data_IF_769719533032
#
_entry.id   IF_769719533032
#
_cell.length_a   1.000
_cell.length_b   1.000
_cell.length_c   1.000
_cell.angle_alpha   90.00
_cell.angle_beta   90.00
_cell.angle_gamma   90.00
#
_symmetry.space_group_name_H-M   'P 1'
#
loop_
_entity.id
_entity.type
_entity.pdbx_description
1 polymer ?
#
# COMPACT_ATOMS: atom_id res chain seq x y z
N UNK A 1 -41.38 -3.06 57.16
CA UNK A 1 -40.73 -4.44 57.90
C UNK A 1 -39.53 -4.45 57.64
N UNK A 2 -38.07 -4.50 58.11
CA UNK A 2 -36.78 -4.18 58.38
C UNK A 2 -36.73 -5.30 57.75
N UNK A 3 -35.65 -5.71 56.60
CA UNK A 3 -35.07 -6.78 55.57
C UNK A 3 -34.65 -8.10 56.66
N UNK A 4 -33.55 -7.39 57.45
CA UNK A 4 -32.74 -8.36 58.50
C UNK A 4 -33.53 -8.70 59.46
N UNK A 5 -34.54 -8.53 60.01
CA UNK A 5 -35.21 -9.09 60.95
C UNK A 5 -37.15 -9.17 61.27
N UNK A 6 -37.17 -8.56 59.66
CA UNK A 6 -38.09 -9.11 59.33
C UNK A 6 -39.72 -8.27 60.57
N UNK A 7 -39.33 -8.10 61.48
CA UNK A 7 -40.26 -7.49 62.63
C UNK A 7 -40.69 -6.26 62.60
N UNK A 8 -39.30 -5.20 62.71
CA UNK A 8 -39.27 -4.07 62.81
C UNK A 8 -39.18 -2.99 61.74
N UNK A 9 -40.16 -1.65 62.10
CA UNK A 9 -39.99 -0.87 61.03
C UNK A 9 -38.70 0.17 60.25
N UNK A 10 -38.51 -0.60 59.02
CA UNK A 10 -37.16 0.31 58.53
C UNK A 10 -37.03 1.80 58.87
N UNK A 11 -35.80 1.95 59.00
CA UNK A 11 -35.70 3.06 59.62
C UNK A 11 -35.30 4.41 57.99
N UNK A 12 -36.14 5.62 58.21
CA UNK A 12 -35.92 6.17 57.51
C UNK A 12 -34.84 6.32 56.23
N UNK A 13 -35.33 6.22 55.00
CA UNK A 13 -33.59 6.21 53.97
C UNK A 13 -33.08 4.51 54.11
N UNK A 14 -33.63 3.91 55.13
CA UNK A 14 -33.13 2.26 55.42
C UNK A 14 -33.88 1.19 54.88
N UNK A 15 -33.52 0.00 54.16
CA UNK A 15 -33.92 -1.03 54.00
C UNK A 15 -33.95 -2.10 55.39
N UNK A 16 -33.41 -1.34 56.25
CA UNK A 16 -33.18 -1.91 57.80
C UNK A 16 -34.21 -1.10 59.09
N UNK A 17 -33.93 -1.95 60.22
CA UNK A 17 -34.42 -0.83 61.50
C UNK A 17 -32.99 -0.44 61.96
N UNK A 18 -33.47 0.33 62.38
CA UNK A 18 -31.89 1.44 62.97
C UNK A 18 -30.77 0.48 63.99
N UNK A 19 -31.17 -0.75 64.89
CA UNK A 19 -30.65 -1.70 65.43
C UNK A 19 -29.91 -3.13 64.57
N UNK A 20 -30.56 -2.90 63.52
CA UNK A 20 -29.79 -4.08 62.53
C UNK A 20 -28.92 -2.99 61.71
N UNK A 21 -29.13 -2.09 61.50
CA UNK A 21 -28.55 -1.17 60.66
C UNK A 21 -26.88 -0.99 61.44
N UNK A 22 -26.98 -0.76 62.87
CA UNK A 22 -26.06 -0.42 63.54
C UNK A 22 -25.08 -1.70 63.81
N UNK A 23 -26.08 -3.27 64.55
CA UNK A 23 -25.44 -4.57 64.35
C UNK A 23 -24.33 -4.36 63.06
N UNK A 24 -25.27 -4.55 61.78
CA UNK A 24 -24.35 -4.88 60.54
C UNK A 24 -23.28 -3.33 60.39
N UNK A 25 -23.28 -2.50 60.83
CA UNK A 25 -22.08 -1.42 61.24
C UNK A 25 -21.00 -2.07 62.11
N UNK A 26 -21.52 -2.05 63.25
CA UNK A 26 -20.69 -3.05 64.19
C UNK A 26 -19.75 -4.21 63.89
N UNK A 27 -20.43 -4.70 62.91
CA UNK A 27 -19.99 -6.44 62.85
C UNK A 27 -18.51 -5.92 62.23
N UNK A 28 -17.82 -6.85 62.44
CA UNK A 28 -15.93 -6.74 62.19
C UNK A 28 -16.66 -7.78 60.89
N UNK A 29 -15.87 -7.35 59.82
CA UNK A 29 -15.85 -8.90 58.63
C UNK A 29 -14.51 -9.14 59.03
N UNK A 30 -14.66 -10.70 59.18
CA UNK A 30 -13.92 -11.30 59.09
C UNK A 30 -13.05 -11.34 58.28
N UNK A 31 -11.46 -11.88 59.04
CA UNK A 31 -10.31 -11.64 57.59
C UNK A 31 -10.43 -12.33 56.59
N UNK A 32 -11.00 -13.54 56.61
CA UNK A 32 -11.22 -14.44 55.51
C UNK A 32 -12.44 -13.67 54.48
N UNK A 33 -13.42 -12.81 54.90
CA UNK A 33 -14.36 -12.25 54.11
C UNK A 33 -13.99 -10.66 53.32
N UNK A 34 -12.90 -10.18 53.90
CA UNK A 34 -11.65 -9.01 53.54
C UNK A 34 -11.01 -10.35 52.29
N UNK A 35 -10.33 -11.34 52.26
CA UNK A 35 -9.41 -12.16 51.50
C UNK A 35 -10.27 -12.44 50.58
N UNK A 36 -11.48 -12.99 50.95
CA UNK A 36 -12.50 -13.36 49.50
C UNK A 36 -12.81 -11.94 48.31
N UNK A 37 -13.44 -10.67 49.55
CA UNK A 37 -13.81 -9.40 48.53
C UNK A 37 -12.81 -9.49 47.74
N UNK A 38 -11.55 -9.05 48.33
CA UNK A 38 -10.19 -8.76 47.34
C UNK A 38 -9.47 -9.45 46.09
N UNK A 39 -9.95 -11.04 46.76
CA UNK A 39 -9.90 -12.39 45.65
C UNK A 39 -10.72 -12.01 44.29
N UNK A 40 -12.36 -11.61 44.62
CA UNK A 40 -13.44 -11.01 43.74
C UNK A 40 -13.11 -10.67 42.77
N UNK A 41 -12.34 -9.21 43.48
CA UNK A 41 -12.28 -7.76 42.74
C UNK A 41 -10.85 -8.43 41.88
N UNK A 42 -9.83 -9.06 42.50
CA UNK A 42 -8.99 -9.33 41.86
C UNK A 42 -9.61 -10.26 40.14
N UNK A 43 -10.02 -11.18 40.39
CA UNK A 43 -10.51 -12.23 39.60
C UNK A 43 -11.60 -11.38 38.64
N UNK A 44 -12.09 -10.13 39.06
CA UNK A 44 -13.30 -9.74 38.49
C UNK A 44 -12.69 -8.49 37.35
N UNK A 45 -11.56 -7.72 38.01
CA UNK A 45 -10.36 -7.29 36.96
C UNK A 45 -9.65 -7.74 35.81
N UNK A 46 -9.09 -9.03 36.27
CA UNK A 46 -8.70 -10.03 35.30
C UNK A 46 -9.65 -10.55 34.18
N UNK A 47 -11.20 -10.93 35.02
CA UNK A 47 -12.41 -11.30 33.95
C UNK A 47 -12.43 -9.90 33.03
N UNK A 48 -12.38 -9.16 33.38
CA UNK A 48 -12.56 -7.78 32.61
C UNK A 48 -11.44 -7.47 31.36
N UNK A 49 -9.81 -7.61 31.76
CA UNK A 49 -9.13 -7.59 31.06
C UNK A 49 -9.18 -8.28 30.21
N UNK A 50 -9.31 -10.08 30.56
CA UNK A 50 -9.48 -11.41 29.21
C UNK A 50 -10.71 -10.92 28.04
N UNK A 51 -11.59 -10.22 29.19
CA UNK A 51 -13.24 -9.76 27.69
C UNK A 51 -12.35 -8.95 27.03
N UNK A 52 -11.55 -7.84 27.71
CA UNK A 52 -11.08 -6.63 26.50
C UNK A 52 -10.44 -7.61 25.45
N UNK A 53 -9.14 -8.41 25.70
CA UNK A 53 -8.25 -8.72 24.85
C UNK A 53 -8.77 -10.26 24.14
N UNK A 54 -10.11 -10.25 24.48
CA UNK A 54 -11.02 -11.15 23.36
C UNK A 54 -11.48 -10.56 22.26
N UNK A 55 -12.20 -9.73 23.02
CA UNK A 55 -13.28 -8.37 22.19
C UNK A 55 -12.74 -7.94 21.28
N UNK A 56 -11.87 -6.95 21.25
CA UNK A 56 -11.02 -6.06 20.40
C UNK A 56 -10.68 -7.46 19.18
N UNK A 57 -9.93 -8.44 19.17
CA UNK A 57 -9.73 -8.73 18.16
C UNK A 57 -10.76 -9.53 17.50
N UNK A 58 -11.82 -9.96 17.99
CA UNK A 58 -13.45 -10.52 17.69
C UNK A 58 -14.02 -9.43 17.03
N UNK A 59 -13.84 -7.71 17.49
CA UNK A 59 -14.22 -6.63 16.41
C UNK A 59 -13.71 -6.62 15.42
N UNK A 60 -11.94 -6.49 15.19
CA UNK A 60 -11.62 -6.62 14.07
C UNK A 60 -12.03 -7.47 13.21
N UNK A 61 -11.94 -9.03 13.61
CA UNK A 61 -12.41 -9.73 12.57
C UNK A 61 -14.04 -9.90 11.78
N UNK A 62 -14.98 -9.69 12.99
CA UNK A 62 -16.22 -9.13 12.58
C UNK A 62 -16.31 -7.88 11.29
N UNK A 63 -15.37 -6.61 11.86
CA UNK A 63 -15.19 -5.53 10.50
C UNK A 63 -14.85 -6.21 9.35
N UNK A 64 -14.01 -6.99 9.63
CA UNK A 64 -12.73 -7.56 8.18
C UNK A 64 -14.46 -8.36 7.46
N UNK A 65 -14.92 -9.19 8.14
CA UNK A 65 -16.01 -9.97 7.77
C UNK A 65 -17.29 -9.40 7.02
N UNK A 66 -17.37 -8.20 7.06
CA UNK A 66 -18.48 -7.16 7.28
C UNK A 66 -17.96 -6.63 5.63
N UNK A 67 -16.45 -6.41 5.57
CA UNK A 67 -15.80 -5.31 4.32
C UNK A 67 -15.74 -6.74 2.92
N UNK A 68 -15.05 -7.77 3.87
CA UNK A 68 -15.00 -8.75 2.54
C UNK A 68 -16.63 -9.37 1.97
N UNK A 69 -17.31 -9.21 3.04
CA UNK A 69 -18.95 -9.36 2.30
C UNK A 69 -19.14 -8.26 1.30
N UNK A 70 -18.86 -7.23 1.53
CA UNK A 70 -19.05 -6.54 0.23
C UNK A 70 -18.41 -6.17 -0.96
N UNK A 71 -17.76 -6.96 -0.80
CA UNK A 71 -16.35 -7.26 -1.80
C UNK A 71 -15.14 -6.63 -1.97
N UNK A 72 -15.34 -5.31 -0.38
CA UNK A 72 -14.04 -4.30 -0.46
C UNK A 72 -12.87 -4.93 0.44
N UNK A 73 -12.40 -5.85 -0.05
CA UNK A 73 -11.26 -6.64 0.16
C UNK A 73 -9.59 -5.84 0.57
N UNK A 74 -9.16 -4.85 0.19
CA UNK A 74 -8.46 -4.44 0.69
C UNK A 74 -8.81 -3.71 2.04
N UNK A 75 -10.05 -2.97 2.53
CA UNK A 75 -10.42 -2.85 4.15
C UNK A 75 -10.35 -4.05 5.12
N UNK A 76 -10.92 -5.59 3.86
CA UNK A 76 -10.92 -6.40 4.98
C UNK A 76 -9.53 -6.82 5.56
N UNK A 77 -8.74 -6.92 4.56
CA UNK A 77 -7.31 -7.12 4.62
C UNK A 77 -6.87 -6.10 5.92
N UNK A 78 -6.98 -4.99 5.95
CA UNK A 78 -6.24 -3.92 6.55
C UNK A 78 -7.54 -4.18 8.33
N UNK A 79 -8.50 -5.14 8.35
CA UNK A 79 -8.89 -5.12 9.77
C UNK A 79 -8.68 -6.76 9.71
N UNK A 80 -7.59 -7.47 9.23
CA UNK A 80 -7.54 -8.72 9.38
C UNK A 80 -5.86 -8.26 10.22
N UNK A 81 -5.10 -7.88 9.32
CA UNK A 81 -3.91 -7.49 9.60
C UNK A 81 -3.38 -7.08 11.07
N UNK A 82 -4.24 -6.11 11.32
CA UNK A 82 -4.21 -5.43 12.57
C UNK A 82 -4.40 -6.40 13.80
N UNK A 83 -4.56 -7.99 13.62
CA UNK A 83 -5.00 -8.83 14.66
C UNK A 83 -3.79 -9.97 14.12
N UNK A 84 -3.19 -9.66 13.39
CA UNK A 84 -2.24 -10.97 12.82
C UNK A 84 -0.64 -11.11 13.64
N UNK A 85 0.16 -10.11 14.00
CA UNK A 85 0.96 -9.77 15.12
C UNK A 85 0.45 -10.42 16.69
N UNK A 86 -0.47 -10.54 16.76
CA UNK A 86 -1.13 -10.67 18.27
C UNK A 86 -1.16 -12.27 17.93
N UNK A 87 -2.09 -12.87 16.88
CA UNK A 87 -2.22 -14.44 16.64
C UNK A 87 -0.71 -14.90 16.28
N UNK A 88 0.09 -14.36 15.63
CA UNK A 88 1.10 -14.76 15.50
C UNK A 88 2.10 -15.03 17.19
N UNK A 89 1.87 -14.07 17.79
CA UNK A 89 2.10 -13.96 18.89
C UNK A 89 1.95 -15.01 19.91
N UNK A 90 0.60 -15.29 19.99
CA UNK A 90 0.08 -16.43 21.00
C UNK A 90 0.30 -17.68 20.32
N UNK A 91 0.32 -17.99 18.74
CA UNK A 91 0.87 -19.28 18.36
C UNK A 91 2.26 -20.01 19.09
N UNK A 92 3.14 -18.50 19.00
CA UNK A 92 4.82 -19.21 19.50
C UNK A 92 4.73 -19.56 20.99
N UNK A 93 3.88 -18.98 21.63
CA UNK A 93 3.62 -19.90 23.10
C UNK A 93 2.88 -20.94 22.94
N UNK A 94 1.65 -21.14 22.48
CA UNK A 94 1.02 -21.90 22.54
C UNK A 94 1.40 -23.27 21.18
N UNK A 95 1.73 -24.25 21.69
CA UNK A 95 1.85 -25.75 20.76
C UNK A 95 0.78 -25.91 20.21
N UNK A 96 1.64 -26.34 18.25
CA UNK A 96 0.78 -26.74 17.60
C UNK A 96 -0.46 -27.27 17.70
N UNK A 97 -1.37 -27.80 18.80
CA UNK A 97 -2.21 -28.94 18.83
C UNK A 97 -3.68 -28.30 19.82
N UNK A 98 -3.16 -26.62 20.06
CA UNK A 98 -4.51 -25.56 20.72
C UNK A 98 -5.38 -25.79 19.80
N UNK A 99 -6.36 -25.15 20.31
CA UNK A 99 -7.86 -24.40 19.23
C UNK A 99 -7.34 -23.08 19.02
N UNK A 100 -6.36 -22.25 19.83
CA UNK A 100 -6.18 -21.24 18.79
C UNK A 100 -5.38 -21.05 17.73
N UNK A 101 -4.54 -22.35 17.77
CA UNK A 101 -3.88 -22.67 16.57
C UNK A 101 -4.65 -22.69 15.14
N UNK A 102 -5.84 -23.41 15.02
CA UNK A 102 -6.87 -23.52 14.56
C UNK A 102 -7.73 -21.91 14.04
N UNK A 103 -7.66 -21.19 15.06
CA UNK A 103 -8.39 -19.64 14.84
C UNK A 103 -7.04 -18.87 14.59
N UNK A 104 -5.46 -19.36 14.53
CA UNK A 104 -4.86 -18.64 13.82
C UNK A 104 -4.76 -19.00 12.56
N UNK A 105 -5.00 -20.21 12.27
CA UNK A 105 -5.10 -20.33 10.61
C UNK A 105 -5.79 -19.79 10.09
N UNK A 106 -7.50 -19.62 10.69
CA UNK A 106 -8.55 -19.33 10.27
C UNK A 106 -8.32 -17.61 9.79
N UNK A 107 -7.62 -16.78 10.62
CA UNK A 107 -7.25 -15.45 10.64
C UNK A 107 -6.07 -15.20 9.39
N UNK A 108 -5.40 -16.17 9.20
CA UNK A 108 -4.35 -16.28 8.31
C UNK A 108 -4.90 -16.62 6.66
N UNK A 109 -5.61 -17.79 6.90
CA UNK A 109 -6.32 -18.16 5.85
C UNK A 109 -7.44 -16.62 5.40
N UNK A 110 -8.46 -15.92 6.18
CA UNK A 110 -9.01 -14.66 5.99
C UNK A 110 -8.50 -13.76 5.14
N UNK A 111 -6.65 -12.79 5.60
CA UNK A 111 -5.75 -12.31 5.02
C UNK A 111 -4.70 -12.80 3.96
N UNK A 112 -5.29 -14.20 3.68
CA UNK A 112 -4.95 -14.64 2.48
C UNK A 112 -5.31 -14.16 1.16
N UNK A 113 -6.90 -14.88 1.73
CA UNK A 113 -8.08 -14.42 0.79
C UNK A 113 -8.22 -12.83 0.41
N UNK A 114 -7.89 -11.89 1.21
CA UNK A 114 -7.97 -10.70 1.13
C UNK A 114 -6.82 -10.08 0.32
N UNK A 115 -6.10 -10.80 -0.06
CA UNK A 115 -4.52 -10.45 -0.78
C UNK A 115 -5.21 -11.03 -2.05
N UNK A 116 -5.15 -12.06 -1.97
CA UNK A 116 -5.78 -12.84 -3.15
C UNK A 116 -6.85 -12.22 -4.23
N UNK A 117 -7.59 -11.37 -3.70
CA UNK A 117 -8.37 -9.93 -4.15
C UNK A 117 -7.94 -8.83 -4.45
N UNK A 118 -7.18 -8.52 -3.73
CA UNK A 118 -6.45 -6.94 -3.73
C UNK A 118 -5.38 -6.72 -3.83
N UNK A 119 -4.28 -7.61 -4.69
CA UNK A 119 -3.34 -7.97 -5.17
C UNK A 119 -2.79 -8.57 -6.03
N UNK A 120 -1.82 -8.60 -6.45
CA UNK A 120 -1.06 -9.47 -7.51
C UNK A 120 -0.73 -10.85 -6.74
N UNK A 121 -1.31 -11.84 -7.83
CA UNK A 121 -0.77 -13.32 -7.64
C UNK A 121 0.60 -14.05 -6.72
N UNK A 122 1.51 -12.97 -7.16
CA UNK A 122 2.82 -13.20 -6.75
C UNK A 122 2.53 -12.76 -5.28
N UNK A 123 1.89 -11.85 -4.90
CA UNK A 123 1.87 -11.65 -3.56
C UNK A 123 0.85 -12.56 -2.17
N UNK A 124 -0.03 -12.63 -3.41
CA UNK A 124 -1.01 -13.97 -3.08
C UNK A 124 -0.17 -15.19 -2.67
N UNK A 125 0.85 -15.59 -3.36
CA UNK A 125 1.65 -16.86 -3.73
C UNK A 125 3.18 -16.66 -2.54
N UNK A 126 3.10 -15.72 -1.99
CA UNK A 126 4.06 -15.53 -0.54
C UNK A 126 3.22 -15.71 0.42
N UNK A 127 1.97 -14.57 0.08
CA UNK A 127 1.14 -15.38 1.45
C UNK A 127 0.77 -16.77 1.93
N UNK A 128 0.39 -17.41 0.46
CA UNK A 128 0.34 -18.57 0.73
C UNK A 128 1.18 -19.42 1.18
N UNK A 129 2.53 -19.37 0.87
CA UNK A 129 4.08 -19.99 1.04
C UNK A 129 4.19 -19.77 2.76
N UNK A 130 4.22 -18.65 3.29
CA UNK A 130 3.80 -18.37 5.09
C UNK A 130 2.97 -19.07 5.32
N UNK A 131 1.79 -19.70 4.82
CA UNK A 131 0.76 -20.13 5.78
C UNK A 131 0.93 -21.61 5.30
N UNK A 132 1.98 -22.20 4.42
CA UNK A 132 2.04 -23.22 3.93
C UNK A 132 3.75 -23.67 5.06
N UNK A 133 4.66 -22.69 5.39
CA UNK A 133 5.51 -22.83 6.29
C UNK A 133 4.70 -23.42 7.53
N UNK A 134 3.66 -22.12 8.02
CA UNK A 134 3.33 -22.34 9.55
C UNK A 134 2.34 -23.37 10.02
N UNK A 135 1.22 -23.63 8.81
CA UNK A 135 0.24 -24.43 9.08
C UNK A 135 0.24 -25.30 8.36
N UNK A 136 1.26 -26.42 7.63
CA UNK A 136 1.07 -27.42 6.62
C UNK A 136 0.41 -28.54 6.40
N UNK A 137 -0.19 -28.88 8.00
CA UNK A 137 -1.49 -29.92 7.52
C UNK A 137 -2.78 -29.22 7.07
N UNK A 138 -2.83 -28.17 7.57
CA UNK A 138 -3.58 -27.54 7.15
C UNK A 138 -3.91 -27.09 5.78
N UNK A 139 -3.29 -26.33 5.50
CA UNK A 139 -2.51 -25.50 4.24
C UNK A 139 -2.80 -27.17 2.87
N UNK A 140 -2.43 -28.10 3.09
CA UNK A 140 -2.33 -28.92 2.34
C UNK A 140 -4.05 -29.16 1.69
N UNK A 141 -4.38 -29.51 2.37
CA UNK A 141 -6.19 -29.21 2.46
C UNK A 141 -6.71 -28.09 1.38
N UNK A 142 -6.12 -26.83 1.30
CA UNK A 142 -7.00 -26.06 1.02
C UNK A 142 -6.48 -25.26 -0.55
N UNK A 143 -7.05 -25.75 -1.38
CA UNK A 143 -6.91 -26.21 -3.22
C UNK A 143 -5.91 -24.48 -3.59
N UNK A 144 -6.48 -23.23 -3.25
CA UNK A 144 -5.83 -21.96 -3.44
C UNK A 144 -4.32 -22.08 -2.77
N UNK A 145 -4.71 -22.13 -1.81
CA UNK A 145 -3.28 -22.08 -1.19
C UNK A 145 -1.87 -23.27 -1.80
N UNK A 146 -2.65 -24.10 -2.34
CA UNK A 146 -1.78 -25.21 -2.85
C UNK A 146 -1.22 -24.28 -4.09
N UNK A 147 -1.96 -24.30 -4.89
CA UNK A 147 -2.43 -23.38 -6.70
C UNK A 147 -1.33 -22.15 -6.34
N UNK A 148 -1.62 -21.33 -5.37
CA UNK A 148 -0.90 -20.54 -4.99
C UNK A 148 0.97 -20.48 -4.70
N UNK A 149 1.17 -21.67 -3.91
CA UNK A 149 2.32 -21.92 -3.77
C UNK A 149 2.89 -22.90 -5.00
N UNK A 150 2.31 -23.52 -5.71
CA UNK A 150 3.04 -23.90 -6.95
C UNK A 150 3.35 -23.24 -7.72
N UNK A 151 2.38 -22.40 -8.17
CA UNK A 151 2.69 -21.35 -8.89
C UNK A 151 4.40 -20.27 -8.47
N UNK A 152 4.60 -19.86 -6.96
CA UNK A 152 5.72 -19.68 -6.46
C UNK A 152 6.79 -20.54 -6.73
N UNK A 153 6.76 -21.50 -6.85
CA UNK A 153 7.65 -22.50 -7.31
C UNK A 153 8.23 -22.45 -8.49
N UNK A 154 7.62 -22.70 -9.61
CA UNK A 154 7.38 -22.48 -11.09
C UNK A 154 8.42 -21.12 -11.02
N UNK A 155 7.88 -20.16 -10.69
CA UNK A 155 8.39 -18.70 -10.95
C UNK A 155 10.00 -18.60 -10.27
N UNK A 156 10.08 -19.02 -8.92
CA UNK A 156 11.55 -19.22 -8.39
C UNK A 156 12.55 -20.23 -9.47
N UNK A 157 11.95 -20.86 -9.71
CA UNK A 157 13.08 -21.89 -10.73
C UNK A 157 13.23 -21.24 -11.94
N UNK A 158 12.31 -20.59 -12.63
CA UNK A 158 12.88 -19.57 -13.39
C UNK A 158 13.24 -18.74 -13.50
N UNK A 159 13.25 -17.87 -12.33
CA UNK A 159 14.24 -16.84 -12.13
C UNK A 159 15.81 -17.40 -11.41
N UNK A 160 16.09 -18.86 -11.08
CA UNK A 160 16.82 -19.26 -10.92
C UNK A 160 17.76 -19.91 -12.21
N UNK A 161 17.21 -20.34 -13.36
CA UNK A 161 17.20 -20.71 -14.43
C UNK A 161 17.73 -19.39 -15.38
N UNK A 162 17.30 -18.12 -15.10
CA UNK A 162 17.76 -16.88 -15.81
C UNK A 162 18.58 -15.87 -14.89
N UNK A 163 19.39 -16.41 -13.70
CA UNK A 163 20.47 -15.67 -13.13
C UNK A 163 21.57 -15.72 -13.87
N UNK A 164 22.38 -16.02 -14.06
CA UNK A 164 23.51 -15.70 -15.26
C UNK A 164 22.79 -14.55 -16.07
N UNK A 165 21.43 -14.56 -16.77
CA UNK A 165 21.35 -13.52 -17.41
C UNK A 165 20.83 -12.23 -16.75
N UNK A 166 20.14 -12.22 -15.76
CA UNK A 166 20.17 -11.25 -14.52
C UNK A 166 21.71 -10.64 -14.56
N UNK A 167 22.50 -11.70 -13.71
CA UNK A 167 23.66 -10.97 -13.73
C UNK A 167 24.45 -10.37 -15.37
N UNK A 168 24.31 -10.81 -16.68
CA UNK A 168 24.84 -9.81 -18.00
C UNK A 168 23.53 -8.61 -17.56
N UNK A 169 22.85 -8.28 -17.65
CA UNK A 169 21.70 -7.80 -17.66
C UNK A 169 21.73 -6.31 -16.15
N UNK A 170 22.49 -6.56 -15.24
CA UNK A 170 23.07 -5.69 -13.96
C UNK A 170 24.79 -5.19 -14.44
N UNK A 171 25.27 -5.89 -15.80
CA UNK A 171 26.50 -5.67 -15.57
C UNK A 171 26.89 -4.54 -16.72
N UNK A 172 27.42 -3.43 -16.42
CA UNK A 172 27.99 -2.47 -17.45
C UNK A 172 28.40 -2.65 -18.24
N UNK A 173 29.43 -3.97 -18.78
CA UNK A 173 30.38 -4.38 -19.79
C UNK A 173 29.56 -5.38 -20.48
N UNK A 174 28.56 -5.78 -19.96
CA UNK A 174 27.44 -6.65 -21.53
C UNK A 174 26.75 -5.85 -21.60
N UNK A 175 26.63 -6.07 -23.14
CA UNK A 175 25.96 -5.32 -24.61
C UNK A 175 24.60 -5.95 -24.30
N UNK A 176 23.61 -5.25 -25.19
CA UNK A 176 22.39 -5.81 -24.95
C UNK A 176 22.18 -6.86 -25.38
N UNK A 177 22.71 -7.01 -26.62
CA UNK A 177 22.75 -8.20 -27.36
C UNK A 177 22.94 -9.38 -26.80
N UNK A 178 24.34 -9.60 -25.95
CA UNK A 178 24.66 -10.72 -24.95
C UNK A 178 23.48 -11.22 -23.67
N UNK A 179 23.03 -10.15 -23.25
CA UNK A 179 22.19 -10.15 -22.19
C UNK A 179 21.13 -10.77 -22.84
N UNK A 180 19.94 -10.19 -23.66
CA UNK A 180 18.72 -10.74 -24.35
C UNK A 180 19.51 -12.12 -24.76
N UNK A 181 20.54 -12.49 -25.40
CA UNK A 181 20.99 -13.80 -25.89
C UNK A 181 20.80 -14.81 -24.85
N UNK A 182 21.39 -14.06 -23.17
CA UNK A 182 21.57 -15.05 -21.93
C UNK A 182 20.13 -15.11 -21.87
N UNK A 183 18.95 -14.54 -21.93
CA UNK A 183 17.53 -14.89 -21.84
C UNK A 183 17.09 -16.07 -22.99
N UNK A 184 17.30 -15.61 -23.88
CA UNK A 184 17.28 -16.77 -24.69
C UNK A 184 17.29 -18.01 -24.75
N UNK A 185 18.83 -18.40 -24.03
CA UNK A 185 19.67 -19.37 -23.69
C UNK A 185 18.67 -20.13 -22.63
N UNK A 186 18.41 -19.32 -21.58
CA UNK A 186 17.71 -19.45 -20.55
C UNK A 186 16.29 -20.26 -20.73
N UNK A 187 15.50 -19.63 -21.54
CA UNK A 187 14.82 -19.77 -21.90
C UNK A 187 14.31 -21.52 -22.60
N UNK A 188 15.34 -22.07 -22.72
CA UNK A 188 15.30 -23.39 -23.44
C UNK A 188 15.72 -24.84 -22.48
N UNK A 189 15.83 -24.41 -21.13
CA UNK A 189 16.03 -24.81 -20.43
C UNK A 189 14.41 -25.70 -19.61
N UNK A 190 14.61 -27.12 -19.09
CA UNK A 190 13.10 -27.58 -18.44
C UNK A 190 12.80 -26.92 -17.44
N UNK A 191 11.39 -26.74 -17.26
CA UNK A 191 10.69 -26.56 -16.35
C UNK A 191 10.91 -24.73 -16.42
N UNK A 192 11.11 -24.26 -17.39
CA UNK A 192 11.40 -22.27 -17.54
C UNK A 192 9.97 -22.37 -17.86
N UNK A 193 9.24 -21.52 -17.22
CA UNK A 193 8.27 -20.68 -17.81
C UNK A 193 8.48 -19.44 -18.71
N UNK A 194 8.03 -19.57 -20.37
CA UNK A 194 8.08 -18.95 -21.35
C UNK A 194 7.27 -17.64 -21.07
N UNK A 195 6.29 -17.38 -20.49
CA UNK A 195 5.85 -15.95 -19.97
C UNK A 195 6.97 -15.01 -19.38
N UNK A 196 7.39 -15.89 -18.07
CA UNK A 196 8.01 -15.55 -16.66
C UNK A 196 9.65 -14.84 -17.83
N UNK A 197 10.64 -15.61 -18.50
CA UNK A 197 11.09 -15.68 -18.97
C UNK A 197 11.39 -14.31 -19.85
N UNK A 198 10.07 -14.25 -20.86
CA UNK A 198 9.82 -13.14 -21.72
C UNK A 198 9.65 -11.98 -20.92
N UNK A 199 9.04 -11.60 -19.99
CA UNK A 199 8.60 -10.75 -19.04
C UNK A 199 10.11 -10.09 -18.43
N UNK A 200 11.21 -11.24 -17.88
CA UNK A 200 12.33 -11.01 -17.40
C UNK A 200 13.43 -10.24 -18.89
N UNK A 201 12.99 -10.69 -20.34
CA UNK A 201 14.16 -10.07 -21.11
C UNK A 201 13.37 -8.81 -21.40
N UNK A 202 11.98 -8.32 -21.31
CA UNK A 202 11.37 -6.80 -21.47
C UNK A 202 12.60 -5.93 -19.94
N UNK A 203 12.23 -6.61 -19.05
CA UNK A 203 13.20 -6.12 -18.08
C UNK A 203 14.69 -5.64 -18.34
N UNK A 204 15.27 -6.89 -18.53
CA UNK A 204 17.02 -6.64 -19.28
C UNK A 204 16.80 -5.52 -20.41
N UNK A 205 15.94 -5.45 -21.11
CA UNK A 205 15.86 -4.29 -22.51
C UNK A 205 15.61 -2.82 -21.82
N UNK A 206 14.55 -3.16 -20.56
CA UNK A 206 14.56 -1.66 -20.19
C UNK A 206 15.83 -1.27 -19.17
N UNK A 207 16.56 -2.23 -18.44
CA UNK A 207 17.76 -1.82 -17.65
C UNK A 207 18.57 -1.33 -18.25
N UNK A 208 18.75 -1.99 -19.73
CA UNK A 208 19.94 -1.38 -20.75
C UNK A 208 19.17 -0.15 -21.70
N UNK A 209 18.59 0.45 -21.06
CA UNK A 209 17.55 1.58 -21.90
C UNK A 209 17.41 1.43 -23.35
N UNK A 210 16.85 0.59 -23.95
CA UNK A 210 16.23 0.10 -25.43
C UNK A 210 14.67 0.77 -25.66
N UNK A 211 15.26 1.27 -26.85
CA UNK A 211 13.51 2.24 -27.29
C UNK A 211 12.61 1.41 -26.73
N UNK A 212 11.63 2.42 -26.33
CA UNK A 212 9.95 2.08 -26.22
C UNK A 212 9.09 0.82 -27.44
N UNK A 213 9.55 1.26 -28.64
CA UNK A 213 9.15 0.42 -29.37
C UNK A 213 9.66 -1.05 -29.88
N UNK A 214 11.39 -1.14 -28.89
CA UNK A 214 11.67 -2.32 -28.99
C UNK A 214 11.14 -3.31 -27.71
N UNK A 215 11.36 -2.24 -26.65
CA UNK A 215 10.76 -3.06 -25.45
C UNK A 215 9.11 -3.23 -25.90
N UNK A 216 8.02 -2.85 -26.11
CA UNK A 216 6.46 -3.49 -26.53
C UNK A 216 7.07 -4.93 -26.98
N UNK A 217 8.01 -5.15 -28.41
CA UNK A 217 7.90 -6.74 -28.64
C UNK A 217 8.32 -7.62 -27.94
N UNK A 218 8.86 -7.56 -26.47
CA UNK A 218 9.11 -8.50 -25.61
C UNK A 218 7.65 -8.74 -24.73
N UNK A 219 7.15 -7.25 -24.84
CA UNK A 219 5.65 -7.68 -24.14
C UNK A 219 4.23 -8.08 -25.16
N UNK A 220 4.49 -8.20 -26.19
CA UNK A 220 3.71 -8.89 -27.33
C UNK A 220 4.10 -9.80 -27.14
N UNK A 221 5.40 -10.34 -26.99
CA UNK A 221 5.94 -12.40 -26.79
C UNK A 221 5.76 -12.69 -26.03
N UNK A 222 5.37 -12.30 -24.29
CA UNK A 222 4.58 -12.19 -23.34
C UNK A 222 3.25 -12.93 -23.05
N UNK A 223 2.54 -11.83 -24.13
CA UNK A 223 1.00 -11.93 -24.15
C UNK A 223 0.70 -13.33 -25.36
N UNK A 224 1.89 -13.29 -26.18
CA UNK A 224 1.56 -14.53 -27.62
C UNK A 224 1.91 -15.67 -26.41
N UNK A 225 2.87 -15.82 -25.75
CA UNK A 225 2.87 -16.85 -24.96
C UNK A 225 2.05 -17.26 -24.06
N UNK A 226 1.86 -16.43 -22.91
CA UNK A 226 0.61 -16.36 -22.35
C UNK A 226 -0.90 -16.75 -23.02
N UNK A 227 -0.82 -16.82 -23.98
CA UNK A 227 -2.21 -17.11 -24.88
C UNK A 227 -2.09 -18.53 -25.25
N UNK A 228 -0.92 -18.74 -25.77
CA UNK A 228 -0.20 -20.53 -25.98
C UNK A 228 -0.41 -20.93 -25.18
N UNK A 229 0.63 -20.94 -24.11
CA UNK A 229 0.09 -21.73 -22.38
C UNK A 229 -1.24 -21.55 -21.95
N UNK A 230 -2.03 -20.94 -22.21
CA UNK A 230 -3.62 -20.63 -21.60
C UNK A 230 -3.37 -20.07 -20.49
N UNK A 231 -2.30 -20.05 -20.01
CA UNK A 231 -2.03 -19.21 -18.40
C UNK A 231 -2.58 -17.55 -18.39
N UNK A 232 -2.84 -17.42 -16.86
CA UNK A 232 -3.79 -16.29 -16.91
C UNK A 232 -2.30 -15.58 -16.07
N UNK A 233 -1.25 -14.94 -17.13
CA UNK A 233 -0.12 -14.21 -16.22
C UNK A 233 -0.37 -12.95 -16.76
N UNK A 234 -1.37 -12.14 -17.38
CA UNK A 234 -1.25 -11.17 -17.84
C UNK A 234 -1.26 -9.95 -16.77
N UNK A 235 -1.13 -10.08 -15.87
CA UNK A 235 -0.86 -9.46 -14.41
C UNK A 235 0.64 -8.88 -13.76
N UNK A 236 1.16 -9.74 -14.69
CA UNK A 236 2.58 -9.89 -14.54
C UNK A 236 2.90 -8.80 -15.56
N UNK A 237 2.61 -8.28 -16.77
CA UNK A 237 3.13 -7.07 -17.71
C UNK A 237 2.35 -6.20 -18.12
N UNK A 238 0.89 -6.42 -17.89
CA UNK A 238 -0.14 -5.49 -18.23
C UNK A 238 -0.16 -4.04 -17.70
N UNK A 239 0.73 -4.06 -16.77
CA UNK A 239 0.96 -2.18 -16.02
C UNK A 239 2.49 -1.77 -17.29
N UNK A 240 2.98 -2.61 -17.20
CA UNK A 240 4.53 -2.15 -17.98
C UNK A 240 3.94 -1.90 -19.41
N UNK A 241 3.17 -3.13 -19.92
CA UNK A 241 2.60 -3.22 -20.94
C UNK A 241 1.92 -1.68 -21.22
N UNK A 242 0.67 -1.30 -20.47
CA UNK A 242 0.34 -0.29 -20.63
C UNK A 242 0.92 0.65 -20.55
N UNK A 243 1.95 1.19 -19.69
CA UNK A 243 2.80 2.74 -19.60
C UNK A 243 3.58 2.80 -21.24
N UNK A 244 4.33 1.97 -21.81
CA UNK A 244 4.55 1.69 -22.99
C UNK A 244 3.65 2.03 -24.10
N UNK A 245 2.84 1.61 -23.93
CA UNK A 245 1.70 1.97 -25.15
C UNK A 245 1.28 3.34 -24.95
N UNK A 246 0.97 3.78 -23.83
CA UNK A 246 0.96 5.77 -23.20
C UNK A 246 1.78 6.22 -24.12
N UNK A 247 3.23 5.53 -23.76
CA UNK A 247 4.38 6.55 -24.43
C UNK A 247 4.24 6.19 -25.73
N UNK A 248 3.89 5.57 -26.21
CA UNK A 248 3.71 5.63 -27.98
C UNK A 248 2.60 6.20 -28.59
N UNK A 249 1.38 6.55 -27.63
CA UNK A 249 0.14 7.46 -27.95
C UNK A 249 -0.68 5.91 -28.37
N UNK A 250 -0.54 4.74 -27.80
CA UNK A 250 -1.81 3.99 -27.98
C UNK A 250 -2.56 4.00 -27.03
N UNK A 251 -3.67 5.19 -26.81
CA UNK A 251 -4.29 5.49 -25.70
C UNK A 251 -5.18 3.96 -25.55
N UNK A 252 -6.13 3.76 -26.63
CA UNK A 252 -7.05 2.58 -26.45
C UNK A 252 -6.50 1.27 -26.35
N UNK A 253 -5.64 0.90 -26.27
CA UNK A 253 -4.91 -0.49 -26.71
C UNK A 253 -4.19 -0.35 -24.91
N UNK A 254 -3.60 0.98 -24.03
CA UNK A 254 -3.30 1.48 -22.95
C UNK A 254 -4.64 0.72 -22.11
N UNK A 255 -5.74 1.49 -22.44
CA UNK A 255 -6.63 1.17 -21.36
C UNK A 255 -7.05 -0.21 -21.32
N UNK A 256 -7.10 -0.96 -22.44
CA UNK A 256 -7.23 -2.56 -22.45
C UNK A 256 -6.45 -3.59 -21.37
N UNK A 257 -5.17 -2.98 -21.28
CA UNK A 257 -4.07 -3.86 -20.09
C UNK A 257 -4.44 -2.90 -19.11
N UNK A 258 -4.43 -1.88 -18.54
CA UNK A 258 -5.07 -1.11 -17.39
C UNK A 258 -6.10 -1.96 -16.61
N UNK A 259 -7.32 -2.41 -17.58
CA UNK A 259 -8.18 -3.20 -16.93
C UNK A 259 -7.64 -4.66 -16.86
N UNK A 260 -7.17 -5.03 -17.97
CA UNK A 260 -6.43 -6.61 -17.58
C UNK A 260 -5.94 -6.53 -16.07
N UNK A 261 -5.25 -5.77 -15.72
CA UNK A 261 -4.20 -5.19 -14.50
C UNK A 261 -5.38 -5.42 -13.80
N UNK A 262 -6.54 -4.36 -13.67
CA UNK A 262 -7.40 -3.86 -12.42
C UNK A 262 -8.38 -5.19 -11.84
N UNK A 263 -8.23 -6.26 -12.84
CA UNK A 263 -9.05 -7.21 -13.00
C UNK A 263 -8.76 -8.33 -11.57
N UNK A 264 -7.09 -8.15 -11.64
CA UNK A 264 -6.15 -9.16 -10.39
C UNK A 264 -6.34 -8.01 -9.19
N UNK A 265 -5.81 -6.29 -9.91
CA UNK A 265 -6.03 -5.85 -8.35
C UNK A 265 -6.56 -4.46 -8.47
N UNK A 266 -7.56 -4.57 -8.08
CA UNK A 266 -8.54 -3.00 -8.07
C UNK A 266 -8.04 -2.20 -7.35
N UNK A 267 -6.85 -2.43 -6.16
CA UNK A 267 -6.11 -1.61 -5.64
C UNK A 267 -5.09 -0.79 -5.93
N UNK A 268 -4.76 -1.13 -7.27
CA UNK A 268 -3.37 -0.86 -7.86
C UNK A 268 -2.92 0.92 -7.91
N UNK A 269 -2.99 1.68 -7.37
CA UNK A 269 -2.62 2.72 -7.82
C UNK A 269 -2.11 3.53 -8.66
N UNK A 270 -0.89 2.86 -9.23
CA UNK A 270 -0.25 3.31 -10.69
C UNK A 270 -1.00 2.74 -11.98
N UNK A 271 -2.14 1.37 -12.13
CA UNK A 271 -3.40 1.00 -12.75
C UNK A 271 -4.32 2.33 -12.77
N UNK A 272 -5.04 2.46 -11.44
CA UNK A 272 -6.14 3.77 -11.45
C UNK A 272 -5.85 4.87 -11.98
N UNK A 273 -4.39 5.56 -11.25
CA UNK A 273 -3.88 6.72 -11.74
C UNK A 273 -3.39 6.58 -13.20
N UNK A 274 -2.74 5.97 -14.03
CA UNK A 274 -2.53 5.79 -14.93
C UNK A 274 -3.85 6.13 -16.08
N UNK A 275 -5.19 5.30 -15.75
CA UNK A 275 -6.75 5.22 -16.86
C UNK A 275 -6.99 6.33 -15.97
N UNK A 276 -6.81 6.97 -14.98
CA UNK A 276 -7.51 8.26 -14.69
C UNK A 276 -6.77 9.36 -15.97
N UNK A 277 -5.85 9.59 -15.63
CA UNK A 277 -5.12 10.00 -16.42
C UNK A 277 -5.17 10.07 -18.19
N UNK A 278 -5.23 9.20 -18.41
CA UNK A 278 -5.76 8.73 -19.93
C UNK A 278 -7.15 9.46 -20.49
N UNK A 279 -8.13 9.16 -19.49
CA UNK A 279 -9.36 9.94 -19.37
C UNK A 279 -9.68 11.37 -19.53
N UNK A 280 -8.99 11.79 -18.71
CA UNK A 280 -8.39 13.55 -18.19
C UNK A 280 -7.53 13.66 -19.96
N UNK A 281 -6.53 13.34 -20.09
CA UNK A 281 -6.27 13.78 -21.79
C UNK A 281 -6.91 13.60 -22.55
N UNK A 282 -7.91 12.51 -22.57
CA UNK A 282 -9.11 12.85 -23.81
C UNK A 282 -10.27 13.58 -23.25
N UNK A 283 -9.91 14.05 -22.46
CA UNK A 283 -11.38 15.31 -22.01
C UNK A 283 -12.69 14.19 -20.98
N UNK A 284 -12.71 13.35 -21.07
CA UNK A 284 -13.39 12.10 -20.54
C UNK A 284 -13.74 12.33 -19.29
N UNK A 285 -14.02 13.58 -18.37
CA UNK A 285 -13.57 14.12 -17.10
C UNK A 285 -14.66 12.94 -15.87
N UNK A 286 -16.11 12.51 -16.69
CA UNK A 286 -16.95 11.96 -16.09
C UNK A 286 -15.88 9.91 -15.56
N UNK A 287 -15.77 10.14 -16.57
CA UNK A 287 -15.54 8.74 -16.56
C UNK A 287 -13.81 8.67 -15.59
N UNK A 288 -12.76 9.28 -15.48
CA UNK A 288 -11.83 10.10 -14.83
C UNK A 288 -12.34 9.75 -13.17
N UNK A 289 -13.23 10.72 -13.06
CA UNK A 289 -13.99 10.99 -12.07
C UNK A 289 -14.41 9.58 -11.30
N UNK A 290 -15.12 8.24 -11.90
CA UNK A 290 -15.77 7.37 -11.45
C UNK A 290 -14.43 6.44 -11.61
N UNK A 291 -13.36 6.34 -12.10
CA UNK A 291 -11.92 5.21 -11.82
C UNK A 291 -11.76 6.25 -10.21
N UNK A 292 -11.59 7.10 -10.05
CA UNK A 292 -10.97 8.03 -8.65
C UNK A 292 -12.12 7.28 -7.70
N UNK A 293 -13.44 7.69 -7.87
CA UNK A 293 -14.30 7.14 -6.85
C UNK A 293 -14.72 5.67 -6.48
N UNK A 294 -14.32 4.65 -7.97
CA UNK A 294 -13.98 3.37 -7.68
C UNK A 294 -12.82 3.20 -7.21
N UNK A 295 -11.82 3.60 -7.40
CA UNK A 295 -10.46 3.00 -6.46
C UNK A 295 -10.82 3.22 -4.84
N UNK A 296 -11.25 5.14 -4.09
CA UNK A 296 -11.24 5.61 -3.39
C UNK A 296 -12.43 4.59 -2.32
N UNK A 297 -13.32 3.76 -2.75
CA UNK A 297 -14.29 2.58 -2.60
C UNK A 297 -13.74 1.37 -2.14
N UNK A 298 -12.40 1.15 -3.03
CA UNK A 298 -11.84 -0.17 -3.16
C UNK A 298 -10.52 0.14 -1.72
N UNK A 299 -9.95 1.20 -1.94
CA UNK A 299 -9.02 1.56 -1.02
C UNK A 299 -9.27 2.56 0.57
N UNK A 300 -10.56 2.74 0.71
CA UNK A 300 -11.18 3.44 1.94
C UNK A 300 -10.32 3.32 2.62
N UNK A 301 -9.80 4.32 3.68
CA UNK A 301 -9.20 4.57 4.75
C UNK A 301 -7.42 4.33 4.49
N UNK A 302 -6.93 4.68 3.35
CA UNK A 302 -5.75 4.63 2.95
C UNK A 302 -5.06 6.44 2.08
N UNK A 303 -3.90 6.83 2.62
CA UNK A 303 -3.37 7.86 1.94
C UNK A 303 -3.12 7.76 0.45
N UNK A 304 -3.24 6.62 0.06
CA UNK A 304 -3.01 6.70 -1.70
C UNK A 304 -4.77 6.98 -1.96
N UNK A 305 -5.61 6.55 -0.86
CA UNK A 305 -7.12 6.93 -1.03
C UNK A 305 -7.21 9.01 -1.51
N UNK A 306 -6.62 9.54 -0.80
CA UNK A 306 -7.10 10.68 -0.83
C UNK A 306 -5.20 11.04 -1.65
N UNK A 307 -4.21 10.56 -1.89
CA UNK A 307 -3.62 11.14 -3.22
C UNK A 307 -4.38 10.97 -4.50
N UNK A 308 -5.42 9.69 -4.87
CA UNK A 308 -5.62 9.83 -6.29
C UNK A 308 -6.87 10.98 -6.54
N UNK A 309 -7.72 11.09 -5.30
CA UNK A 309 -8.85 12.19 -5.57
C UNK A 309 -8.27 13.90 -5.52
N UNK A 310 -6.93 14.11 -4.52
CA UNK A 310 -6.03 14.71 -4.80
C UNK A 310 -5.94 15.46 -6.08
N UNK A 311 -4.87 14.31 -6.80
CA UNK A 311 -4.52 14.23 -7.92
C UNK A 311 -5.57 14.21 -9.03
N UNK A 312 -6.75 13.96 -8.57
CA UNK A 312 -7.77 13.95 -10.01
C UNK A 312 -8.07 15.60 -9.58
N UNK A 313 -8.72 16.22 -8.47
CA UNK A 313 -8.89 17.83 -7.66
C UNK A 313 -8.14 18.62 -8.62
N UNK A 314 -6.85 18.43 -8.56
CA UNK A 314 -5.80 19.41 -9.05
C UNK A 314 -5.85 19.55 -10.56
N UNK A 315 -6.08 17.69 -11.37
CA UNK A 315 -6.03 17.94 -12.64
C UNK A 315 -7.17 18.43 -13.14
N UNK A 316 -8.45 18.93 -12.54
CA UNK A 316 -9.70 19.21 -13.24
C UNK A 316 -9.76 20.77 -12.65
N UNK A 317 -8.77 21.53 -11.91
CA UNK A 317 -8.63 22.71 -11.80
C UNK A 317 -9.12 23.28 -10.25
N UNK A 318 -9.67 22.20 -9.62
CA UNK A 318 -10.36 22.56 -8.52
C UNK A 318 -9.35 22.95 -6.97
N UNK A 319 -8.35 23.47 -7.19
CA UNK A 319 -6.89 23.51 -6.40
C UNK A 319 -7.87 23.95 -5.49
N UNK A 320 -8.35 24.48 -4.64
CA UNK A 320 -9.04 24.89 -3.21
C UNK A 320 -9.24 23.48 -2.59
N UNK A 321 -10.33 22.71 -3.00
CA UNK A 321 -10.77 21.52 -2.65
C UNK A 321 -9.97 20.68 -2.67
N UNK A 322 -8.55 20.27 -3.80
CA UNK A 322 -7.43 19.97 -3.62
C UNK A 322 -6.70 19.99 -2.42
N UNK A 323 -6.70 21.18 -2.12
CA UNK A 323 -5.95 22.01 -1.03
C UNK A 323 -6.18 21.40 0.44
N UNK A 324 -7.62 21.56 0.59
CA UNK A 324 -8.21 21.22 1.71
C UNK A 324 -8.61 19.73 2.16
N UNK A 325 -8.27 19.25 0.92
CA UNK A 325 -8.33 17.51 1.32
C UNK A 325 -6.72 17.60 1.51
N UNK A 326 -5.61 17.84 0.87
CA UNK A 326 -4.43 17.74 1.81
C UNK A 326 -4.49 17.92 3.09
N UNK A 327 -4.75 18.67 3.26
CA UNK A 327 -4.60 19.13 5.28
C UNK A 327 -5.65 18.62 6.09
N UNK A 328 -6.79 17.70 5.06
CA UNK A 328 -7.55 16.63 5.87
C UNK A 328 -6.58 15.29 5.85
N UNK A 329 -5.84 14.95 4.95
CA UNK A 329 -5.39 13.51 4.58
C UNK A 329 -3.87 13.73 5.55
N UNK A 330 -3.49 14.89 5.94
CA UNK A 330 -2.31 14.86 6.68
C UNK A 330 -2.47 14.95 8.15
N UNK A 331 -3.84 15.72 8.72
CA UNK A 331 -4.14 15.07 10.05
C UNK A 331 -4.36 14.22 10.31
N UNK A 332 -5.18 13.07 9.30
CA UNK A 332 -5.25 11.37 9.31
C UNK A 332 -4.43 10.78 9.32
N UNK A 333 -3.09 11.19 8.66
CA UNK A 333 -1.68 10.26 8.18
C UNK A 333 -0.85 10.72 8.43
N UNK A 334 -0.53 11.92 9.21
CA UNK A 334 0.87 12.63 9.54
C UNK A 334 1.63 12.77 8.70
N UNK A 335 2.30 12.08 8.68
CA UNK A 335 3.82 12.72 7.67
C UNK A 335 3.57 11.83 6.40
N UNK A 336 2.92 12.13 5.46
CA UNK A 336 2.64 11.13 3.89
C UNK A 336 3.94 12.06 3.14
N UNK A 337 4.94 11.64 2.91
CA UNK A 337 5.61 12.23 1.30
C UNK A 337 4.47 12.53 0.41
N UNK A 338 4.19 11.31 -0.07
CA UNK A 338 3.36 11.52 -1.29
C UNK A 338 2.08 12.31 -1.37
N UNK A 339 1.51 12.78 -0.22
CA UNK A 339 0.58 14.27 0.40
C UNK A 339 1.16 15.35 0.27
N UNK A 340 2.23 15.26 0.67
CA UNK A 340 3.27 17.06 1.10
C UNK A 340 3.39 17.05 -1.02
N UNK A 341 3.89 16.53 -1.21
CA UNK A 341 4.27 16.69 -3.21
C UNK A 341 2.62 16.74 -3.58
N UNK A 342 2.26 16.09 -3.32
CA UNK A 342 0.61 16.89 -3.91
C UNK A 342 0.37 18.36 -3.82
N UNK A 343 0.81 18.88 -1.95
CA UNK A 343 0.53 19.76 -2.03
C UNK A 343 1.19 21.26 -2.70
N UNK A 344 2.64 20.88 -2.20
CA UNK A 344 3.50 21.52 -3.18
C UNK A 344 3.01 21.87 -4.63
N UNK A 345 2.79 20.86 -5.42
CA UNK A 345 2.48 21.29 -6.75
C UNK A 345 1.21 22.18 -6.83
N UNK A 346 -0.23 21.93 -6.11
CA UNK A 346 -0.99 23.16 -5.67
C UNK A 346 -0.22 24.24 -5.90
N UNK A 347 0.44 24.27 -4.75
CA UNK A 347 1.25 25.98 -4.63
C UNK A 347 2.01 25.96 -6.05
N UNK A 348 2.61 25.12 -6.46
CA UNK A 348 3.31 25.61 -7.67
C UNK A 348 2.28 26.13 -8.61
N UNK A 349 1.51 25.13 -9.30
CA UNK A 349 0.16 25.62 -10.10
C UNK A 349 0.00 27.34 -9.55
N UNK A 350 -0.07 27.67 -8.54
CA UNK A 350 -0.76 28.78 -7.88
C UNK A 350 -0.01 29.71 -7.97
N UNK A 351 1.08 29.60 -8.31
CA UNK A 351 2.36 30.36 -8.67
C UNK A 351 2.84 31.30 -7.00
N UNK A 352 2.48 30.57 -5.83
CA UNK A 352 3.05 30.07 -4.45
C UNK A 352 4.35 29.34 -4.30
N UNK A 353 5.48 29.87 -4.68
CA UNK A 353 6.53 29.27 -4.65
C UNK A 353 7.05 28.84 -3.40
N UNK A 354 6.72 30.15 -2.25
CA UNK A 354 7.10 29.52 -1.13
C UNK A 354 6.84 28.65 0.02
N UNK A 355 5.41 28.42 -0.45
CA UNK A 355 4.89 27.31 0.58
C UNK A 355 4.94 26.14 -0.79
N UNK A 356 5.48 25.89 -1.77
CA UNK A 356 5.22 24.59 -2.93
C UNK A 356 6.65 24.38 -2.20
N UNK A 357 8.02 25.48 -1.88
CA UNK A 357 9.38 25.04 -1.37
C UNK A 357 9.13 24.07 -0.20
N UNK A 358 8.23 24.74 1.02
CA UNK A 358 8.46 24.40 2.38
C UNK A 358 7.90 22.72 2.37
N UNK A 359 6.40 22.50 1.49
CA UNK A 359 5.73 21.39 1.55
C UNK A 359 6.37 20.26 0.63
N UNK A 360 7.37 20.51 -0.07
CA UNK A 360 8.55 20.17 -1.10
C UNK A 360 9.54 19.45 -0.12
N UNK A 361 10.53 19.92 1.03
CA UNK A 361 11.23 19.98 1.75
C UNK A 361 10.60 19.01 2.89
N UNK A 362 9.10 19.05 3.59
CA UNK A 362 8.12 18.59 4.26
C UNK A 362 8.11 16.55 3.35
N UNK A 363 7.71 16.86 2.37
CA UNK A 363 7.97 15.47 1.15
C UNK A 363 9.40 14.68 1.60
N UNK A 364 10.14 15.46 1.47
CA UNK A 364 11.92 15.05 1.20
C UNK A 364 11.73 14.44 2.78
N UNK A 365 11.23 15.16 3.57
CA UNK A 365 11.89 14.88 5.17
C UNK A 365 10.68 13.48 5.37
N UNK A 366 9.90 13.64 5.31
CA UNK A 366 8.83 12.27 5.47
C UNK A 366 9.34 10.89 4.78
N UNK A 367 9.89 10.85 3.31
CA UNK A 367 10.33 10.26 2.52
C UNK A 367 11.51 9.83 3.47
N UNK A 368 12.45 10.49 3.73
CA UNK A 368 13.72 10.31 4.32
C UNK A 368 13.16 9.31 5.89
N UNK A 369 12.42 9.93 6.72
CA UNK A 369 12.14 9.04 7.60
C UNK A 369 11.84 7.52 7.20
N UNK A 370 10.37 7.38 6.16
CA UNK A 370 10.48 6.20 5.48
C UNK A 370 11.53 5.41 5.06
N UNK A 371 12.36 6.08 4.55
CA UNK A 371 13.82 5.26 4.29
C UNK A 371 14.33 4.67 5.76
N UNK A 372 14.40 5.77 6.89
CA UNK A 372 14.98 5.00 7.90
C UNK A 372 14.36 4.23 8.76
N UNK A 373 13.15 3.70 8.25
CA UNK A 373 12.39 2.57 8.71
C UNK A 373 12.38 1.42 7.58
N UNK A 374 12.34 1.79 6.70
CA UNK A 374 12.27 0.28 5.77
C UNK A 374 13.54 -0.09 4.95
N UNK A 375 14.57 1.01 5.14
CA UNK A 375 16.01 0.67 4.56
C UNK A 375 16.02 0.99 2.58
N UNK A 376 14.49 1.38 2.34
CA UNK A 376 14.33 1.84 1.19
C UNK A 376 14.71 3.12 0.63
N UNK A 377 15.45 3.27 -0.04
CA UNK A 377 16.57 4.34 -0.44
C UNK A 377 15.48 5.14 -2.28
N UNK A 378 14.92 4.37 -2.72
CA UNK A 378 14.68 4.51 -3.85
C UNK A 378 13.30 5.83 -3.79
N UNK A 379 12.73 5.50 -3.04
CA UNK A 379 11.14 6.90 -2.75
C UNK A 379 11.84 8.12 -2.36
N UNK A 380 12.74 8.19 -1.49
CA UNK A 380 13.52 9.06 -1.15
C UNK A 380 14.24 10.16 -1.71
N UNK A 381 15.15 9.02 -3.06
CA UNK A 381 15.68 9.77 -4.09
C UNK A 381 14.73 10.45 -5.21
N UNK A 382 13.61 9.69 -5.11
CA UNK A 382 12.86 10.04 -6.00
C UNK A 382 11.96 11.77 -5.98
N UNK A 383 11.83 11.22 -4.53
CA UNK A 383 10.84 12.96 -4.06
C UNK A 383 12.03 14.09 -3.85
N UNK A 384 13.38 13.53 -3.59
CA UNK A 384 14.22 14.86 -3.71
C UNK A 384 14.43 15.15 -5.06
N UNK A 385 14.63 14.09 -5.70
CA UNK A 385 15.05 15.10 -7.49
C UNK A 385 13.81 15.44 -7.79
N UNK A 386 12.56 14.92 -7.64
CA UNK A 386 11.38 15.46 -8.45
C UNK A 386 11.18 16.55 -7.83
N UNK A 387 10.68 16.61 -7.04
CA UNK A 387 9.52 18.04 -6.19
C UNK A 387 10.73 18.66 -5.62
N UNK A 388 11.47 18.83 -4.58
CA UNK A 388 12.57 19.61 -4.11
C UNK A 388 13.36 20.21 -5.35
N UNK A 389 13.90 19.56 -6.30
CA UNK A 389 14.76 20.10 -6.87
C UNK A 389 13.48 20.89 -8.40
N UNK A 390 12.48 20.63 -8.49
CA UNK A 390 11.32 21.49 -9.49
C UNK A 390 11.18 22.91 -8.75
N UNK A 391 10.98 22.45 -7.27
CA UNK A 391 10.98 24.04 -6.26
C UNK A 391 11.73 24.96 -6.36
N UNK A 392 13.29 24.23 -5.90
CA UNK A 392 14.30 25.05 -5.59
C UNK A 392 14.39 25.89 -7.13
N UNK A 393 14.53 25.43 -7.80
CA UNK A 393 14.44 25.46 -9.57
C UNK A 393 13.72 27.16 -9.82
N UNK A 394 12.28 26.73 -9.64
CA UNK A 394 11.24 27.77 -9.67
C UNK A 394 11.21 28.66 -8.61
N UNK A 395 11.76 28.66 -7.49
CA UNK A 395 12.19 29.57 -6.53
C UNK A 395 13.45 30.72 -6.77
N UNK A 396 14.44 29.96 -7.32
CA UNK A 396 15.31 30.74 -8.33
C UNK A 396 15.16 32.08 -9.15
N UNK A 397 14.76 30.89 -10.38
CA UNK A 397 14.32 31.55 -12.01
C UNK A 397 12.99 32.64 -11.39
N UNK A 398 12.24 32.53 -10.41
CA UNK A 398 11.08 33.17 -10.56
C UNK A 398 11.65 34.72 -9.17
N UNK A 399 12.55 34.51 -9.00
CA UNK A 399 13.06 35.34 -8.18
C UNK A 399 12.88 35.57 -6.83
N UNK A 400 12.19 34.93 -6.31
CA UNK A 400 11.57 34.47 -4.76
C UNK A 400 12.98 34.43 -3.96
N UNK A 401 12.77 35.88 -3.41
CA UNK A 401 14.64 36.72 -1.98
C UNK A 401 14.15 36.38 -1.13
N UNK A 402 13.88 34.85 -0.69
CA UNK A 402 14.83 34.54 0.74
C UNK A 402 16.26 34.31 0.45
N UNK A 403 16.84 35.07 0.63
CA UNK A 403 18.09 35.56 0.39
C UNK A 403 19.00 33.82 1.67
N UNK A 404 18.30 33.93 2.09
CA UNK A 404 18.99 32.90 3.73
C UNK A 404 19.24 31.45 2.68
N UNK A 405 18.18 31.06 2.05
CA UNK A 405 17.75 30.16 1.49
C UNK A 405 18.63 30.00 -0.05
N UNK A 406 19.06 31.18 -0.76
CA UNK A 406 19.11 30.63 -1.98
C UNK A 406 20.70 30.01 -2.46
N UNK A 407 21.47 30.47 -1.44
CA UNK A 407 23.09 29.08 -0.79
C UNK A 407 22.65 27.86 -1.07
N UNK A 408 21.65 27.43 0.35
CA UNK A 408 21.38 26.45 0.25
C UNK A 408 20.61 25.56 -1.32
N UNK A 409 19.89 26.58 -1.97
CA UNK A 409 19.22 25.89 -3.26
C UNK A 409 20.10 25.52 -3.96
N UNK A 410 21.27 26.40 -4.73
CA UNK A 410 22.47 26.57 -5.56
C UNK A 410 22.97 25.37 -4.75
N UNK A 411 23.57 25.02 -3.61
CA UNK A 411 23.65 23.87 -3.30
C UNK A 411 23.00 22.27 -3.98
N UNK A 412 21.98 22.44 -2.97
CA UNK A 412 20.96 21.33 -3.51
C UNK A 412 20.90 20.87 -5.45
N UNK A 413 21.07 22.02 -6.39
CA UNK A 413 21.00 22.37 -7.47
C UNK A 413 22.64 21.46 -8.37
N UNK A 414 23.38 22.22 -7.39
CA UNK A 414 24.49 21.87 -8.11
C UNK A 414 25.13 20.00 -7.08
N UNK A 415 23.98 19.44 -6.39
CA UNK A 415 24.02 18.42 -6.09
C UNK A 415 24.14 16.86 -7.45
N UNK A 416 23.43 17.36 -8.05
CA UNK A 416 21.87 16.47 -9.15
C UNK A 416 22.60 16.27 -10.08
N UNK A 417 23.03 15.33 -10.92
CA UNK A 417 23.49 15.17 -12.66
C UNK A 417 21.81 14.91 -12.75
N UNK A 418 21.99 15.51 -14.28
CA UNK A 418 20.68 15.25 -15.30
C UNK A 418 20.02 14.44 -15.51
N UNK A 419 21.08 13.17 -14.94
CA UNK A 419 20.62 11.66 -14.93
C UNK A 419 19.82 11.32 -13.77
N UNK A 420 20.05 11.57 -12.85
CA UNK A 420 18.87 11.56 -11.32
C UNK A 420 17.66 12.40 -11.31
N UNK A 421 17.50 13.67 -12.65
CA UNK A 421 16.58 14.22 -12.40
C UNK A 421 15.19 13.59 -13.54
N UNK A 422 14.36 13.63 -12.89
CA UNK A 422 12.79 13.23 -13.81
C UNK A 422 12.84 13.65 -15.72
N UNK A 423 12.24 13.64 -16.34
CA UNK A 423 12.54 13.47 -17.98
C UNK A 423 10.95 14.48 -17.83
N UNK A 424 10.05 14.90 -16.78
CA UNK A 424 9.20 15.69 -16.79
C UNK A 424 9.36 16.80 -15.64
N UNK A 425 10.52 16.97 -15.16
CA UNK A 425 11.01 18.19 -14.15
C UNK A 425 12.16 18.68 -14.91
N UNK A 426 13.05 17.91 -16.07
CA UNK A 426 13.86 18.00 -16.90
C UNK A 426 13.43 19.02 -18.51
N UNK A 427 12.49 18.89 -19.11
CA UNK A 427 11.55 18.99 -19.62
C UNK A 427 10.84 20.77 -19.21
N UNK A 428 10.53 20.79 -18.10
CA UNK A 428 10.09 22.30 -17.88
C UNK A 428 11.51 23.11 -17.67
N UNK A 429 12.50 22.37 -16.99
CA UNK A 429 13.77 23.40 -16.79
C UNK A 429 14.00 23.80 -17.94
N UNK A 430 14.10 22.98 -18.96
CA UNK A 430 14.70 22.80 -20.82
C UNK A 430 13.70 24.03 -21.48
N UNK A 431 13.00 24.37 -20.74
CA UNK A 431 11.50 25.16 -21.36
C UNK A 431 10.70 24.38 -22.90
N UNK A 432 10.64 22.96 -22.58
CA UNK A 432 10.55 22.15 -23.77
C UNK A 432 8.90 22.08 -23.31
N UNK A 433 8.27 22.02 -22.10
CA UNK A 433 7.00 22.07 -21.24
C UNK A 433 7.14 23.18 -20.43
N UNK A 434 5.96 23.57 -20.32
CA UNK A 434 5.18 24.64 -19.24
C UNK A 434 4.73 23.65 -17.87
N UNK A 435 4.79 24.23 -16.84
CA UNK A 435 4.52 22.98 -15.56
C UNK A 435 3.20 22.95 -15.62
N UNK A 436 2.35 23.76 -16.23
CA UNK A 436 0.88 23.56 -16.23
C UNK A 436 0.72 21.94 -17.35
N UNK A 437 0.93 21.97 -18.76
CA UNK A 437 1.24 21.03 -19.90
C UNK A 437 1.36 20.04 -18.75
N UNK A 438 2.60 20.12 -18.20
CA UNK A 438 3.25 18.79 -17.70
C UNK A 438 2.30 18.00 -16.28
N UNK A 439 2.38 19.19 -15.20
CA UNK A 439 0.51 18.49 -14.47
C UNK A 439 -0.50 18.21 -14.72
N UNK A 440 -1.28 18.62 -16.17
CA UNK A 440 -2.58 18.52 -16.52
C UNK A 440 -2.62 17.48 -17.13
N UNK A 441 -1.36 17.17 -18.02
CA UNK A 441 -1.79 16.15 -19.28
C UNK A 441 -1.20 14.88 -18.76
N UNK A 442 -1.01 14.80 -17.35
CA UNK A 442 -0.55 13.09 -17.46
C UNK A 442 0.18 12.25 -17.82
N UNK A 443 1.82 13.31 -18.74
CA UNK A 443 2.58 12.68 -18.71
C UNK A 443 4.21 12.88 -17.71
N UNK A 444 3.55 12.84 -16.24
CA UNK A 444 4.30 13.39 -15.29
C UNK A 444 4.41 12.12 -14.11
N UNK A 445 5.56 12.02 -13.79
CA UNK A 445 6.22 11.05 -13.26
C UNK A 445 6.10 12.03 -11.67
N UNK A 446 5.40 12.88 -11.77
CA UNK A 446 5.57 13.81 -10.64
C UNK A 446 4.18 13.63 -9.74
N UNK A 447 3.13 12.51 -10.83
CA UNK A 447 1.33 12.15 -9.98
C UNK A 447 1.83 11.04 -9.03
#
# INVERSE_FOLDING_TARGET
>A
LCLACGERRRAEGSDYCAECEERMRSTKIPLLGWVAGFAAVIAGIFAMGLAFLISAPALQVYKGDMEAAKGSWYPAYSAYSQIDDLVSSVNEILKSDSPFVRSGYGVKLKIFKSIAHSYSPLEAAYSAESIFSTYNEHAQKNAMVKECTKFLTDYQNTYEAVADAVEKMQSDEATVEETLAAFDEAATADGVNAVFVTYLKYNGATYKDMPDADRIKFLEAAEAADSAEKSDYSWLYSLDYARLLMNVGQSDKALTYLDKQLKYDKSSFNANSMKMRLYLAEGKTDEAARVMQEYKAACKGTDTAYQLEISYLRSVGELDKARELCTEALKEYGTSPEIYRQSALIYLMNGDYDNAYEDAYAAEYAAYQKYQYTGDNSAYTQELSNTIYLCSWLCKEKGKKDTDNAAYIDEILSSFSESEISDSVLQIIKGDKTLEEVLTLGECDLI
#
